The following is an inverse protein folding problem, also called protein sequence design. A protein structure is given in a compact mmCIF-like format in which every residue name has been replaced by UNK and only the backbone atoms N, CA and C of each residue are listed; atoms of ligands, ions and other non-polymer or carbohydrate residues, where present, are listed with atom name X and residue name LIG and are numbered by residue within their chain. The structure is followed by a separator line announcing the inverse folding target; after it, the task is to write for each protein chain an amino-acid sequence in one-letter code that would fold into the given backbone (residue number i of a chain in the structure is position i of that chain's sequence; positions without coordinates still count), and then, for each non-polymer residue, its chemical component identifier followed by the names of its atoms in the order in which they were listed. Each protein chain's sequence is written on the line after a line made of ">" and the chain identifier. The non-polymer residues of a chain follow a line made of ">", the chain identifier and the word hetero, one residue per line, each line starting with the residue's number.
data_IF_541053189758
#
_entry.id   IF_541053189758
#
_cell.length_a   1.000
_cell.length_b   1.000
_cell.length_c   1.000
_cell.angle_alpha   90.00
_cell.angle_beta   90.00
_cell.angle_gamma   90.00
#
_symmetry.space_group_name_H-M   'P 1'
#
loop_
_entity.id
_entity.type
_entity.pdbx_description
1 polymer ?
#
# COMPACT_ATOMS: atom_id res chain seq x y z
N UNK A 1 -41.01 -36.30 22.11
CA UNK A 1 -41.60 -35.62 21.43
C UNK A 1 -40.96 -34.26 21.46
N UNK A 2 -41.58 -33.89 22.86
CA UNK A 2 -41.03 -32.06 23.44
C UNK A 2 -39.28 -32.16 22.93
N UNK A 3 -38.46 -32.76 22.90
CA UNK A 3 -37.01 -32.42 22.84
C UNK A 3 -36.38 -32.81 21.43
N UNK A 4 -37.23 -33.43 20.42
CA UNK A 4 -37.09 -33.43 18.90
C UNK A 4 -37.66 -31.86 18.46
N UNK A 5 -38.32 -31.69 18.82
CA UNK A 5 -39.32 -29.93 18.30
C UNK A 5 -38.35 -28.75 18.83
N UNK A 6 -37.59 -28.97 19.92
CA UNK A 6 -36.53 -28.20 20.43
C UNK A 6 -35.65 -27.64 19.94
N UNK A 7 -34.85 -29.19 19.53
CA UNK A 7 -33.95 -29.71 18.28
C UNK A 7 -33.74 -29.03 17.27
N UNK A 8 -35.01 -29.04 16.31
CA UNK A 8 -35.39 -28.70 14.81
C UNK A 8 -35.45 -27.31 14.94
N UNK A 9 -36.41 -26.81 15.99
CA UNK A 9 -36.32 -25.26 15.62
C UNK A 9 -35.03 -24.64 16.02
N UNK A 10 -33.90 -24.98 16.99
CA UNK A 10 -32.80 -24.30 16.82
C UNK A 10 -32.01 -25.09 15.95
N UNK A 11 -32.03 -26.10 15.13
CA UNK A 11 -31.42 -25.70 13.60
C UNK A 11 -32.09 -24.11 12.94
N UNK A 12 -33.40 -24.81 12.71
CA UNK A 12 -34.18 -23.47 11.49
C UNK A 12 -33.25 -22.46 11.91
N UNK A 13 -33.46 -22.13 13.25
CA UNK A 13 -33.50 -20.48 13.36
C UNK A 13 -31.45 -20.11 13.17
N UNK A 14 -30.80 -21.14 13.68
CA UNK A 14 -29.66 -21.07 13.26
C UNK A 14 -29.19 -20.96 11.52
N UNK A 15 -29.95 -21.97 10.93
CA UNK A 15 -29.69 -21.63 9.64
C UNK A 15 -30.21 -20.62 8.77
N UNK A 16 -31.33 -20.32 9.09
CA UNK A 16 -32.07 -18.69 9.14
C UNK A 16 -31.03 -17.48 9.41
N UNK A 17 -30.23 -17.85 10.86
CA UNK A 17 -29.56 -16.54 11.21
C UNK A 17 -27.96 -16.69 10.11
N UNK A 18 -27.59 -17.64 9.73
CA UNK A 18 -26.75 -18.17 9.05
C UNK A 18 -26.54 -17.52 7.45
N UNK A 19 -28.12 -17.67 7.20
CA UNK A 19 -28.59 -17.03 5.67
C UNK A 19 -28.23 -15.71 5.16
N UNK A 20 -28.98 -14.75 6.74
CA UNK A 20 -29.55 -13.92 6.77
C UNK A 20 -27.96 -13.03 6.76
N UNK A 21 -27.05 -13.34 7.89
CA UNK A 21 -25.60 -13.05 7.88
C UNK A 21 -24.78 -12.98 6.56
N UNK A 22 -24.67 -14.29 5.86
CA UNK A 22 -24.40 -14.43 4.51
C UNK A 22 -24.91 -13.52 3.34
N UNK A 23 -25.92 -13.69 3.37
CA UNK A 23 -26.81 -12.55 2.42
C UNK A 23 -26.94 -11.14 2.40
N UNK A 24 -27.07 -10.57 3.95
CA UNK A 24 -27.85 -9.13 4.04
C UNK A 24 -26.48 -8.65 4.50
N UNK A 25 -25.31 -9.00 5.26
CA UNK A 25 -23.96 -8.60 6.44
C UNK A 25 -22.23 -9.09 5.36
N UNK A 26 -21.80 -8.09 5.89
CA UNK A 26 -20.30 -9.27 5.28
C UNK A 26 -20.10 -8.97 6.52
N UNK A 27 -20.14 -10.54 7.31
CA UNK A 27 -19.61 -10.45 8.53
C UNK A 27 -17.98 -11.24 8.78
N UNK A 28 -17.30 -10.40 10.21
CA UNK A 28 -15.97 -10.78 10.37
C UNK A 28 -15.63 -12.47 10.43
N UNK A 29 -14.74 -12.52 9.90
CA UNK A 29 -14.50 -13.97 10.20
C UNK A 29 -14.34 -14.56 11.31
N UNK A 30 -14.24 -14.26 12.97
CA UNK A 30 -14.56 -14.72 13.96
C UNK A 30 -16.08 -15.13 13.93
N UNK A 31 -16.73 -13.94 13.37
CA UNK A 31 -17.87 -14.61 13.61
C UNK A 31 -18.98 -16.09 12.77
N UNK A 32 -18.00 -15.81 11.79
CA UNK A 32 -18.47 -17.00 11.05
C UNK A 32 -18.08 -18.47 11.52
N UNK A 33 -17.09 -18.66 12.18
CA UNK A 33 -16.04 -19.47 13.33
C UNK A 33 -17.59 -19.70 14.17
N UNK A 34 -17.54 -18.82 14.97
CA UNK A 34 -18.43 -18.82 15.99
C UNK A 34 -19.82 -19.70 15.99
N UNK A 35 -20.45 -19.31 15.07
CA UNK A 35 -21.93 -19.86 13.79
C UNK A 35 -21.41 -21.22 13.84
N UNK A 36 -20.03 -21.85 12.79
CA UNK A 36 -19.81 -22.97 12.69
C UNK A 36 -20.21 -23.91 14.11
N UNK A 37 -19.15 -23.53 15.24
CA UNK A 37 -18.93 -23.80 16.34
C UNK A 37 -20.76 -24.64 17.29
N UNK A 38 -21.23 -23.88 16.80
CA UNK A 38 -22.44 -24.05 17.26
C UNK A 38 -23.30 -24.68 16.58
N UNK A 39 -22.93 -25.00 15.44
CA UNK A 39 -23.66 -25.95 14.44
C UNK A 39 -22.93 -27.49 14.61
N UNK A 40 -21.82 -27.35 15.08
CA UNK A 40 -21.40 -28.98 15.82
C UNK A 40 -21.95 -29.16 17.36
N UNK A 41 -22.53 -28.86 17.88
CA UNK A 41 -22.90 -28.92 18.91
C UNK A 41 -24.90 -29.53 18.79
N UNK A 42 -24.87 -29.28 17.59
CA UNK A 42 -26.61 -29.73 17.00
C UNK A 42 -26.54 -30.88 16.33
N UNK A 43 -27.50 -32.04 16.75
CA UNK A 43 -27.88 -33.33 16.49
C UNK A 43 -28.12 -33.44 15.04
N UNK A 44 -28.05 -32.44 14.47
CA UNK A 44 -28.53 -31.99 12.81
C UNK A 44 -27.61 -31.97 11.85
N UNK A 45 -27.26 -32.19 10.86
CA UNK A 45 -26.41 -32.09 9.50
C UNK A 45 -27.01 -30.95 8.98
N UNK A 46 -26.30 -29.89 8.87
CA UNK A 46 -26.38 -28.22 8.57
C UNK A 46 -25.76 -28.28 7.20
N UNK A 47 -26.51 -28.42 5.92
CA UNK A 47 -25.40 -27.97 4.62
C UNK A 47 -24.67 -26.41 4.51
N UNK A 48 -25.41 -26.09 5.06
CA UNK A 48 -25.01 -24.62 5.04
C UNK A 48 -24.05 -23.95 6.50
N UNK A 49 -23.56 -24.85 7.22
CA UNK A 49 -22.65 -25.14 8.09
C UNK A 49 -21.30 -25.80 7.30
N UNK A 50 -21.15 -26.82 6.22
CA UNK A 50 -19.86 -26.78 5.30
C UNK A 50 -20.09 -25.97 4.71
N UNK A 51 -20.52 -24.73 4.13
CA UNK A 51 -20.41 -24.02 3.39
C UNK A 51 -19.94 -22.66 3.93
N UNK A 52 -20.22 -22.28 5.08
CA UNK A 52 -19.77 -21.75 5.95
C UNK A 52 -18.28 -22.25 5.98
N UNK A 53 -17.82 -23.53 6.57
CA UNK A 53 -16.53 -23.97 6.49
C UNK A 53 -15.66 -23.63 5.53
N UNK A 54 -15.96 -24.16 4.56
CA UNK A 54 -15.47 -23.78 2.89
C UNK A 54 -15.37 -22.30 2.60
N UNK A 55 -15.84 -21.41 3.10
CA UNK A 55 -15.51 -19.99 3.05
C UNK A 55 -14.29 -19.16 4.34
N UNK A 56 -14.86 -19.76 5.52
CA UNK A 56 -13.84 -19.57 6.25
C UNK A 56 -12.23 -20.46 6.33
N UNK A 57 -12.02 -21.71 5.46
CA UNK A 57 -11.07 -21.59 5.36
C UNK A 57 -10.47 -21.21 4.19
N UNK A 58 -11.51 -20.78 3.60
CA UNK A 58 -10.62 -19.27 1.66
C UNK A 58 -10.36 -18.32 2.99
N UNK A 59 -11.07 -17.61 3.62
CA UNK A 59 -10.63 -16.53 4.27
C UNK A 59 -9.49 -16.84 4.90
N UNK A 60 -8.93 -17.86 5.43
CA UNK A 60 -7.74 -18.28 6.73
C UNK A 60 -6.96 -18.83 5.89
N UNK A 61 -6.61 -19.30 4.46
CA UNK A 61 -5.67 -19.22 3.55
C UNK A 61 -5.51 -17.67 3.20
N UNK A 62 -6.16 -17.18 2.53
CA UNK A 62 -5.95 -15.97 2.46
C UNK A 62 -5.17 -15.13 3.14
N UNK A 63 -5.50 -15.15 4.89
CA UNK A 63 -4.80 -14.59 5.58
C UNK A 63 -2.90 -14.45 5.53
N UNK A 64 -3.37 -16.35 5.82
CA UNK A 64 -1.93 -17.07 5.60
C UNK A 64 -1.25 -16.49 4.29
N UNK A 65 -1.30 -16.22 3.75
CA UNK A 65 -1.07 -15.82 2.57
C UNK A 65 -0.58 -14.34 2.30
N UNK A 66 -1.35 -13.84 3.15
CA UNK A 66 -0.97 -12.28 3.19
C UNK A 66 -0.31 -11.93 4.07
N UNK A 67 -0.26 -12.87 5.31
CA UNK A 67 0.69 -12.40 6.42
C UNK A 67 1.97 -12.62 6.01
N UNK A 68 2.40 -13.89 5.01
CA UNK A 68 3.74 -13.99 4.72
C UNK A 68 4.10 -12.79 3.28
N UNK A 69 3.32 -12.61 2.87
CA UNK A 69 3.47 -11.83 1.56
C UNK A 69 4.11 -10.11 1.96
N UNK A 70 3.06 -9.84 3.26
CA UNK A 70 3.26 -8.51 4.11
C UNK A 70 4.76 -8.70 4.59
N UNK A 71 4.83 -9.94 5.30
CA UNK A 71 6.36 -10.11 6.30
C UNK A 71 7.26 -10.22 4.92
N UNK A 72 7.33 -10.21 4.07
CA UNK A 72 8.41 -10.60 2.72
C UNK A 72 8.61 -9.36 1.93
N UNK A 73 10.13 -9.00 2.32
CA UNK A 73 10.76 -8.13 1.59
C UNK A 73 11.55 -7.88 0.37
N UNK A 74 10.53 -8.81 -0.07
CA UNK A 74 10.79 -8.88 -1.88
C UNK A 74 9.47 -9.34 -2.54
N UNK A 75 8.25 -8.39 -2.58
CA UNK A 75 7.07 -9.10 -3.25
C UNK A 75 6.86 -7.90 -4.02
N UNK A 76 6.41 -8.62 -5.47
CA UNK A 76 5.99 -7.99 -6.80
C UNK A 76 4.87 -6.87 -6.43
N UNK A 77 4.78 -6.19 -6.81
CA UNK A 77 3.31 -5.14 -6.50
C UNK A 77 1.97 -5.91 -7.38
N UNK A 78 2.49 -6.82 -8.46
CA UNK A 78 1.65 -7.60 -9.25
C UNK A 78 0.56 -8.32 -8.49
N UNK A 79 1.73 -9.26 -7.55
CA UNK A 79 1.40 -10.40 -6.54
C UNK A 79 0.52 -10.05 -5.55
N UNK A 80 0.39 -8.97 -4.96
CA UNK A 80 0.13 -8.30 -3.78
C UNK A 80 -1.46 -7.71 -4.41
N UNK A 81 -1.66 -7.19 -5.88
CA UNK A 81 -2.38 -6.61 -6.55
C UNK A 81 -3.65 -8.05 -6.94
N UNK A 82 -2.74 -9.45 -6.83
CA UNK A 82 -4.00 -10.27 -7.24
C UNK A 82 -4.17 -10.58 -5.78
N UNK A 83 -3.55 -10.49 -5.15
CA UNK A 83 -3.96 -11.18 -2.99
C UNK A 83 -4.74 -9.94 -2.77
N UNK A 84 -4.74 -8.88 -2.91
CA UNK A 84 -5.93 -7.73 -2.48
C UNK A 84 -7.57 -8.59 -3.69
N UNK A 85 -7.57 -8.67 -4.88
CA UNK A 85 -8.78 -9.13 -5.54
C UNK A 85 -8.87 -9.96 -5.35
N UNK A 86 -7.93 -11.23 -4.72
CA UNK A 86 -8.75 -12.72 -3.92
C UNK A 86 -9.41 -12.18 -2.75
N UNK A 87 -8.69 -11.31 -1.77
CA UNK A 87 -9.42 -10.60 -0.47
C UNK A 87 -10.58 -10.18 -0.69
N UNK A 88 -11.21 -9.14 -1.51
CA UNK A 88 -11.72 -8.56 -2.26
C UNK A 88 -13.26 -9.34 -2.61
N UNK A 89 -13.69 -10.15 -3.20
CA UNK A 89 -14.23 -11.59 -2.98
C UNK A 89 -14.61 -12.53 -2.60
N UNK A 90 -13.97 -12.27 -1.07
CA UNK A 90 -14.31 -13.17 -0.26
C UNK A 90 -15.52 -12.54 0.65
N UNK A 91 -16.71 -12.86 0.79
CA UNK A 91 -17.76 -12.55 1.77
C UNK A 91 -17.13 -12.71 3.05
N UNK A 92 -16.55 -12.45 3.50
CA UNK A 92 -15.99 -12.18 4.87
C UNK A 92 -14.97 -11.05 4.96
N UNK A 93 -15.43 -9.99 5.47
CA UNK A 93 -14.84 -8.82 6.57
C UNK A 93 -13.36 -9.10 7.00
N UNK A 94 -12.05 -8.63 5.96
CA UNK A 94 -11.10 -8.83 6.32
C UNK A 94 -10.24 -7.33 6.20
N UNK A 95 -9.65 -7.44 7.40
CA UNK A 95 -9.03 -5.95 7.89
C UNK A 95 -7.56 -5.92 7.66
N UNK A 96 -7.13 -6.89 7.51
CA UNK A 96 -5.71 -7.27 6.60
C UNK A 96 -5.77 -7.10 4.71
N UNK A 97 -7.17 -6.89 4.81
CA UNK A 97 -7.33 -6.19 2.74
C UNK A 97 -7.24 -4.35 3.00
N UNK A 98 -7.15 -3.94 3.81
CA UNK A 98 -6.46 -2.36 4.61
C UNK A 98 -4.98 -2.54 4.23
N UNK A 99 -4.13 -3.39 4.78
CA UNK A 99 -2.83 -3.60 5.05
C UNK A 99 -2.16 -3.90 3.76
N UNK A 100 -2.76 -4.43 3.00
CA UNK A 100 -2.47 -4.91 1.72
C UNK A 100 -2.61 -3.95 0.55
N UNK A 101 -3.41 -3.27 0.87
CA UNK A 101 -3.84 -2.15 -0.26
C UNK A 101 -2.85 -0.97 0.44
N UNK A 102 -2.55 -0.66 1.51
CA UNK A 102 -1.18 0.00 2.12
C UNK A 102 0.18 -0.53 1.53
N UNK A 103 0.42 -1.42 1.76
CA UNK A 103 1.27 -2.15 1.40
C UNK A 103 1.52 -1.92 -0.28
N UNK A 104 0.58 -2.11 -1.04
CA UNK A 104 1.11 -2.05 -2.25
C UNK A 104 1.66 -0.27 -2.96
N UNK A 105 0.74 0.57 -2.24
CA UNK A 105 1.13 1.95 -2.37
C UNK A 105 2.33 2.17 -2.36
N UNK A 106 3.10 1.61 -0.93
CA UNK A 106 4.55 2.09 -0.41
C UNK A 106 5.26 0.65 -1.70
N UNK A 107 4.75 -0.46 -1.67
CA UNK A 107 5.81 -0.97 -2.91
C UNK A 107 6.07 -0.43 -4.02
N UNK A 108 5.09 0.78 -4.62
CA UNK A 108 4.67 1.13 -5.71
C UNK A 108 5.82 2.46 -5.77
N UNK A 109 5.58 3.19 -4.67
CA UNK A 109 6.26 4.44 -4.43
C UNK A 109 8.09 3.98 -4.08
N UNK A 110 8.77 2.94 -3.67
CA UNK A 110 9.36 2.09 -3.18
C UNK A 110 10.48 2.08 -4.66
N UNK A 111 9.74 1.20 -5.64
CA UNK A 111 10.34 1.55 -7.13
C UNK A 111 10.26 2.66 -8.24
N UNK A 112 9.34 3.77 -7.96
CA UNK A 112 9.85 5.01 -8.45
C UNK A 112 10.88 5.64 -7.60
N UNK A 113 11.02 5.65 -6.38
CA UNK A 113 11.81 6.21 -5.59
C UNK A 113 13.56 5.74 -5.97
N UNK A 114 13.48 4.53 -6.21
CA UNK A 114 14.60 3.22 -6.58
C UNK A 114 15.16 3.95 -8.11
N UNK A 115 14.12 3.85 -8.71
CA UNK A 115 14.41 4.44 -10.27
C UNK A 115 14.82 5.89 -10.25
N UNK A 116 14.25 7.05 -9.63
CA UNK A 116 14.55 8.34 -9.51
C UNK A 116 16.14 8.26 -8.52
N UNK A 117 16.22 7.48 -8.06
CA UNK A 117 18.38 7.29 -7.41
C UNK A 117 19.35 7.00 -8.28
N UNK A 118 19.01 6.03 -8.72
CA UNK A 118 19.47 5.16 -9.69
C UNK A 118 19.54 6.17 -11.24
N UNK A 119 18.92 7.10 -11.11
CA UNK A 119 19.11 8.18 -12.76
C UNK A 119 19.34 9.50 -12.09
N UNK A 120 19.96 10.10 -13.81
CA UNK A 120 19.92 11.95 -13.48
C UNK A 120 18.71 12.20 -13.54
N UNK A 121 18.38 13.25 -12.40
CA UNK A 121 16.79 13.71 -12.37
C UNK A 121 17.38 15.38 -12.22
N UNK A 122 16.08 15.92 -12.34
CA UNK A 122 16.64 17.31 -11.29
C UNK A 122 16.09 17.51 -10.13
N UNK A 123 15.88 18.28 -9.97
CA UNK A 123 15.65 18.93 -7.91
C UNK A 123 14.24 18.88 -7.97
N UNK A 124 13.25 19.81 -8.72
CA UNK A 124 12.53 19.72 -8.96
C UNK A 124 11.46 18.25 -9.27
N UNK A 125 12.16 17.25 -9.94
CA UNK A 125 11.55 15.83 -10.32
C UNK A 125 11.50 15.02 -8.62
N UNK A 126 12.65 15.29 -8.06
CA UNK A 126 12.65 15.00 -6.40
C UNK A 126 11.77 15.44 -5.29
N UNK A 127 11.44 16.95 -5.48
CA UNK A 127 10.46 17.45 -5.19
C UNK A 127 9.09 16.88 -5.45
N UNK A 128 9.01 16.68 -6.05
CA UNK A 128 7.62 16.28 -6.78
C UNK A 128 6.97 14.61 -6.21
N UNK A 129 8.29 13.74 -6.77
CA UNK A 129 8.06 12.48 -6.01
C UNK A 129 8.20 12.64 -4.06
N UNK A 130 8.77 13.54 -3.50
CA UNK A 130 8.28 13.72 -1.91
C UNK A 130 7.31 13.85 -1.88
N UNK A 131 6.15 14.75 -2.63
CA UNK A 131 5.33 15.61 -2.71
C UNK A 131 3.76 14.15 -2.41
N UNK A 132 4.28 13.62 -3.95
CA UNK A 132 3.66 12.23 -4.62
C UNK A 132 3.38 11.27 -3.20
N UNK A 133 4.60 11.21 -2.50
CA UNK A 133 5.11 9.84 -1.21
C UNK A 133 4.34 10.84 -0.17
N UNK A 134 4.04 12.06 -0.12
CA UNK A 134 3.54 12.29 1.04
C UNK A 134 2.07 12.18 1.09
N UNK A 135 1.26 12.62 -0.54
CA UNK A 135 0.21 12.68 -0.95
C UNK A 135 -0.34 11.31 -0.65
N UNK A 136 0.18 10.55 -1.17
CA UNK A 136 -0.50 8.77 -0.74
C UNK A 136 -0.15 8.28 0.31
N UNK A 137 0.25 9.41 1.40
CA UNK A 137 0.12 9.25 3.16
C UNK A 137 1.64 8.07 3.11
N UNK A 138 2.39 8.03 2.44
CA UNK A 138 3.54 7.28 3.06
C UNK A 138 4.56 7.98 4.18
N UNK A 139 5.13 6.71 5.00
CA UNK A 139 5.73 7.23 6.23
C UNK A 139 7.05 7.64 5.91
N UNK A 140 7.27 8.97 6.42
CA UNK A 140 8.34 9.65 5.77
C UNK A 140 10.00 9.24 6.23
N UNK A 141 9.86 8.56 7.18
CA UNK A 141 11.15 7.54 7.39
C UNK A 141 11.51 6.45 6.74
N UNK A 142 10.52 6.17 5.44
CA UNK A 142 11.26 5.17 4.54
C UNK A 142 12.89 5.33 3.99
N UNK A 143 13.53 4.46 4.20
CA UNK A 143 14.72 4.74 4.01
C UNK A 143 14.93 5.40 2.22
N UNK A 144 14.23 5.15 1.50
CA UNK A 144 14.87 5.51 0.33
C UNK A 144 14.16 7.41 -0.15
N UNK A 145 13.03 7.56 0.45
CA UNK A 145 12.62 9.22 1.00
C UNK A 145 13.35 9.81 1.61
N UNK A 146 14.34 9.10 2.59
CA UNK A 146 15.45 10.02 3.46
C UNK A 146 17.01 10.26 2.40
N UNK A 147 16.99 8.96 1.86
CA UNK A 147 18.15 9.28 0.95
C UNK A 147 18.03 10.19 -0.44
N UNK A 148 16.58 9.93 -0.78
CA UNK A 148 15.66 10.95 -1.87
C UNK A 148 16.45 12.71 -1.57
N UNK A 149 15.58 12.89 -0.24
CA UNK A 149 16.29 14.16 0.70
C UNK A 149 17.23 14.82 0.53
N UNK A 150 18.44 13.63 1.03
CA UNK A 150 19.50 14.14 1.27
C UNK A 150 20.35 14.72 0.10
N UNK A 151 19.81 13.60 -1.03
CA UNK A 151 20.50 13.76 -2.82
C UNK A 151 20.08 15.39 -3.10
N UNK A 152 18.48 15.93 -2.72
CA UNK A 152 17.63 17.30 -3.24
C UNK A 152 18.57 18.05 -1.96
N UNK A 153 19.03 17.62 -0.92
CA UNK A 153 19.44 19.05 -0.24
C UNK A 153 21.20 19.55 -0.51
N UNK A 154 21.64 18.06 -1.10
CA UNK A 154 23.36 17.75 -1.85
C UNK A 154 23.14 18.70 -3.29
N UNK A 155 22.28 18.50 -3.93
CA UNK A 155 22.28 19.81 -4.84
C UNK A 155 22.02 20.64 -5.14
N UNK A 156 20.47 21.13 -4.02
CA UNK A 156 20.21 22.42 -3.94
C UNK A 156 22.13 23.15 -3.16
N UNK A 157 22.23 22.80 -2.46
CA UNK A 157 23.79 23.40 -2.17
C UNK A 157 24.79 23.31 -3.08
N UNK A 158 24.67 22.35 -3.81
CA UNK A 158 25.91 22.75 -5.02
C UNK A 158 25.30 23.37 -6.27
N UNK A 159 23.77 24.11 -6.51
CA UNK A 159 23.25 25.14 -7.31
C UNK A 159 23.97 26.33 -6.85
N UNK A 160 23.08 26.82 -5.87
CA UNK A 160 23.74 27.67 -4.47
C UNK A 160 24.95 27.99 -5.16
N UNK A 161 25.90 27.20 -4.74
CA UNK A 161 27.53 27.62 -4.91
C UNK A 161 27.52 27.97 -6.12
N UNK A 162 26.93 27.52 -7.50
CA UNK A 162 27.42 27.36 -8.68
C UNK A 162 26.88 28.68 -9.29
N UNK A 163 25.39 29.14 -8.87
CA UNK A 163 24.77 30.52 -9.05
C UNK A 163 25.59 31.39 -8.44
N UNK A 164 26.57 31.38 -6.98
CA UNK A 164 27.29 32.24 -6.70
C UNK A 164 28.25 32.58 -7.41
N UNK A 165 28.96 31.61 -8.16
CA UNK A 165 30.15 31.83 -8.80
C UNK A 165 29.98 32.13 -10.70
N UNK A 166 28.45 32.30 -10.85
CA UNK A 166 27.84 32.53 -12.22
C UNK A 166 27.96 33.97 -11.75
N UNK A 167 27.37 34.54 -10.73
CA UNK A 167 27.17 35.69 -10.73
C UNK A 167 28.52 36.28 -10.05
N UNK A 168 29.32 35.99 -9.97
CA UNK A 168 30.27 36.41 -9.77
C UNK A 168 31.45 36.85 -10.94
N UNK A 169 31.07 35.90 -11.86
CA UNK A 169 31.63 36.15 -13.29
C UNK A 169 31.27 37.22 -13.62
N UNK A 170 32.39 38.49 -13.67
CA UNK A 170 32.27 39.76 -14.81
C UNK A 170 31.78 39.32 -15.51
N UNK A 171 31.06 39.91 -16.46
CA UNK A 171 30.61 39.92 -17.77
C UNK A 171 31.90 39.91 -18.34
N UNK A 172 31.88 39.19 -19.57
CA UNK A 172 32.65 39.26 -20.81
C UNK A 172 32.83 40.49 -21.40
N UNK A 173 31.54 41.41 -21.27
CA UNK A 173 32.17 42.77 -21.33
C UNK A 173 33.11 43.48 -20.83
N UNK A 174 33.89 43.76 -20.02
CA UNK A 174 34.44 44.71 -19.24
C UNK A 174 35.97 44.24 -20.20
N UNK A 175 36.10 43.31 -20.47
CA UNK A 175 37.58 42.91 -21.10
C UNK A 175 38.08 43.56 -22.54
N UNK A 176 36.72 44.01 -23.10
CA UNK A 176 36.52 44.01 -25.03
C UNK A 176 36.12 45.54 -24.64
N UNK A 177 36.02 46.24 -24.05
CA UNK A 177 35.46 47.62 -23.50
C UNK A 177 37.09 48.20 -23.34
N UNK A 178 37.63 47.89 -22.69
CA UNK A 178 39.25 47.91 -22.48
C UNK A 178 40.25 47.69 -23.40
N UNK A 179 40.17 47.54 -24.15
CA UNK A 179 41.03 47.32 -25.58
C UNK A 179 40.10 47.90 -27.02
N UNK A 180 39.20 48.40 -26.52
CA UNK A 180 38.53 49.21 -27.57
C UNK A 180 38.85 50.56 -27.77
N UNK A 181 38.95 51.17 -26.28
CA UNK A 181 39.66 52.62 -25.75
C UNK A 181 41.13 52.90 -25.92
N UNK A 182 42.13 51.64 -26.47
CA UNK A 182 43.65 51.65 -25.99
C UNK A 182 43.75 51.85 -27.81
N UNK A 183 42.78 51.58 -28.81
CA UNK A 183 43.35 51.49 -30.14
C UNK A 183 43.06 52.46 -31.34
N UNK A 184 42.05 53.89 -30.19
CA UNK A 184 41.42 54.94 -30.53
C UNK A 184 42.84 55.94 -30.54
N UNK A 185 43.63 56.33 -30.43
CA UNK A 185 44.62 56.98 -29.84
C UNK A 185 46.03 57.06 -30.35
N UNK A 186 45.96 56.98 -31.95
CA UNK A 186 47.19 57.60 -32.70
C UNK A 186 46.60 58.62 -33.85
#
# INVERSE_FOLDING_TARGET
>A
WALVEEVTATGEALAKDIRTILLETVPPLAQVRALIEQCYDLPCHVDEAAQLEAVAEKAEAWLREATAMLAATEVPPRALRQLLHAGERLPVRLDEIALVRDRIKVRECEQTLAKLLSSTCTVAAMDDAMAEAAAAAIPPDLPLLVRLKARAERARAWEEQAELLLAQQPEKHGFLEALALTKGAK
#
